data_IF_604290760597
#
_entry.id   IF_604290760597
#
_cell.length_a   1.000
_cell.length_b   1.000
_cell.length_c   1.000
_cell.angle_alpha   90.00
_cell.angle_beta   90.00
_cell.angle_gamma   90.00
#
_symmetry.space_group_name_H-M   'P 1'
#
loop_
_entity.id
_entity.type
_entity.pdbx_description
1 polymer ?
#
# COMPACT_ATOMS: atom_id res chain seq x y z
N UNK A 1 -1.10 -15.74 16.38
CA UNK A 1 -1.79 -15.02 15.39
C UNK A 1 -0.87 -13.66 15.33
N UNK A 2 -0.53 -13.64 14.01
CA UNK A 2 0.70 -12.59 13.98
C UNK A 2 -0.45 -10.99 13.76
N UNK A 3 0.40 -9.94 14.45
CA UNK A 3 -0.08 -8.71 14.19
C UNK A 3 0.64 -7.71 13.23
N UNK A 4 -0.19 -7.12 12.18
CA UNK A 4 0.59 -6.40 11.54
C UNK A 4 0.00 -4.83 11.68
N UNK A 5 0.58 -3.68 12.29
CA UNK A 5 -0.01 -2.31 12.05
C UNK A 5 -0.04 -1.66 10.67
N UNK A 6 -1.23 -1.22 10.32
CA UNK A 6 -1.15 -0.05 9.60
C UNK A 6 -1.38 1.15 9.94
N UNK A 7 -0.58 2.28 9.19
CA UNK A 7 -0.97 3.67 9.21
C UNK A 7 0.47 4.40 9.53
N UNK A 8 0.64 5.40 9.19
CA UNK A 8 1.73 6.68 9.46
C UNK A 8 2.35 7.17 10.48
N UNK A 9 1.57 7.08 10.98
CA UNK A 9 1.51 8.12 12.83
C UNK A 9 2.79 7.79 13.18
N UNK A 10 4.01 8.16 14.10
CA UNK A 10 4.53 7.83 14.46
C UNK A 10 4.26 6.86 15.93
N UNK A 11 2.87 7.16 16.34
CA UNK A 11 2.55 5.75 17.23
C UNK A 11 2.30 4.42 16.93
N UNK A 12 1.80 4.27 15.70
CA UNK A 12 1.70 3.01 14.59
C UNK A 12 3.14 2.49 14.30
N UNK A 13 3.76 3.56 13.90
CA UNK A 13 5.10 3.15 13.55
C UNK A 13 6.04 2.86 15.33
N UNK A 14 5.65 3.63 16.01
CA UNK A 14 6.74 2.60 17.34
C UNK A 14 5.60 1.36 17.47
N UNK A 15 4.82 1.34 18.07
CA UNK A 15 3.56 -0.15 17.78
C UNK A 15 4.48 -1.35 17.02
N UNK A 16 4.76 -1.23 15.62
CA UNK A 16 4.93 -1.48 14.95
C UNK A 16 6.18 -2.24 15.11
N UNK A 17 6.80 -1.27 15.69
CA UNK A 17 8.58 -1.43 15.95
C UNK A 17 8.98 -2.27 17.33
N UNK A 18 7.65 -2.06 18.10
CA UNK A 18 7.95 -2.75 19.38
C UNK A 18 7.46 -4.11 19.69
N UNK A 19 6.20 -4.06 18.52
CA UNK A 19 5.51 -5.31 19.51
C UNK A 19 4.65 -6.41 18.26
N UNK A 20 4.66 -5.58 16.76
CA UNK A 20 3.86 -6.22 15.62
C UNK A 20 5.11 -7.03 14.80
N UNK A 21 4.65 -8.03 13.87
CA UNK A 21 5.25 -8.52 13.16
C UNK A 21 5.73 -7.52 11.93
N UNK A 22 5.05 -6.94 11.59
CA UNK A 22 5.07 -5.94 10.40
C UNK A 22 4.21 -4.53 10.22
N UNK A 23 4.52 -4.13 9.44
CA UNK A 23 3.90 -2.61 9.23
C UNK A 23 3.24 -2.37 8.37
N UNK A 24 1.99 -1.85 7.55
CA UNK A 24 1.49 -1.40 6.24
C UNK A 24 1.33 -0.42 6.38
N UNK A 25 1.66 0.06 4.63
CA UNK A 25 1.42 2.13 4.33
C UNK A 25 -0.13 1.53 3.52
N UNK A 26 -0.73 2.86 4.04
CA UNK A 26 -2.35 2.27 4.00
C UNK A 26 -2.37 3.08 2.55
N UNK A 27 -3.50 2.98 1.58
CA UNK A 27 -3.78 2.84 0.26
C UNK A 27 -3.10 4.49 0.21
N UNK A 28 -3.06 5.49 0.58
CA UNK A 28 -2.51 6.81 0.01
C UNK A 28 -1.05 6.06 -0.21
N UNK A 29 -0.39 7.30 -0.66
CA UNK A 29 0.90 7.83 -0.95
C UNK A 29 1.78 6.81 -2.22
N UNK A 30 3.12 7.57 -2.41
CA UNK A 30 3.67 7.09 -3.79
C UNK A 30 4.75 6.11 -2.94
N UNK A 31 5.27 5.21 -3.90
CA UNK A 31 6.83 4.48 -3.40
C UNK A 31 7.84 5.23 -2.45
N UNK A 32 8.32 6.35 -3.35
CA UNK A 32 9.12 7.57 -1.91
C UNK A 32 8.44 7.34 -0.63
N UNK A 33 7.38 7.69 -0.90
CA UNK A 33 6.53 7.77 0.65
C UNK A 33 6.30 6.70 1.68
N UNK A 34 6.18 4.93 0.99
CA UNK A 34 6.83 4.06 1.08
C UNK A 34 7.87 3.24 2.10
N UNK A 35 8.90 3.89 1.14
CA UNK A 35 10.38 3.87 1.49
C UNK A 35 10.52 4.59 2.96
N UNK A 36 10.18 5.40 2.81
CA UNK A 36 10.67 6.18 4.42
C UNK A 36 9.46 5.33 5.77
N UNK A 37 8.66 4.88 5.32
CA UNK A 37 7.62 4.33 5.95
C UNK A 37 8.15 3.39 6.49
N UNK A 38 9.38 2.15 5.36
CA UNK A 38 9.48 0.99 5.60
C UNK A 38 10.73 1.49 6.55
N UNK A 39 11.69 2.11 5.86
CA UNK A 39 13.40 2.49 6.82
C UNK A 39 12.51 3.04 8.28
N UNK A 40 11.61 3.90 8.58
CA UNK A 40 11.33 3.88 9.88
C UNK A 40 11.04 3.04 10.70
N UNK A 41 10.43 1.92 10.22
CA UNK A 41 9.65 0.42 10.76
C UNK A 41 11.02 0.15 11.06
N UNK A 42 12.19 -0.19 10.21
CA UNK A 42 13.20 -0.83 10.04
C UNK A 42 13.91 -0.09 11.43
N UNK A 43 14.53 1.13 11.41
CA UNK A 43 14.77 1.72 12.20
C UNK A 43 14.49 1.39 13.29
N UNK A 44 12.97 1.63 13.86
CA UNK A 44 12.10 1.43 15.13
C UNK A 44 12.95 -0.07 15.49
N UNK A 45 12.09 -1.00 14.94
CA UNK A 45 12.77 -2.34 15.70
C UNK A 45 14.18 -2.39 15.43
N UNK A 46 15.32 -1.79 15.11
CA UNK A 46 16.69 -2.22 15.35
C UNK A 46 16.57 -1.55 16.61
N UNK A 47 16.26 -0.30 16.75
CA UNK A 47 16.67 0.72 18.15
C UNK A 47 15.36 -0.37 19.75
N UNK A 48 14.35 -0.81 19.23
CA UNK A 48 14.00 -1.98 20.12
C UNK A 48 14.82 -3.89 20.32
N UNK A 49 15.92 -3.36 19.75
CA UNK A 49 16.24 -4.72 19.69
C UNK A 49 16.46 -6.15 19.02
N UNK A 50 15.05 -5.75 17.99
CA UNK A 50 14.70 -6.47 17.03
C UNK A 50 15.30 -6.72 16.02
N UNK A 51 16.07 -7.60 15.39
CA UNK A 51 15.97 -8.08 13.87
C UNK A 51 15.10 -6.90 12.68
N UNK A 52 15.80 -6.25 12.16
CA UNK A 52 14.95 -5.22 11.32
C UNK A 52 14.28 -6.25 10.41
N UNK A 53 15.34 -7.15 9.60
CA UNK A 53 14.99 -7.87 8.57
C UNK A 53 13.80 -8.88 8.43
N UNK A 54 13.49 -9.17 9.95
CA UNK A 54 12.00 -10.07 10.30
C UNK A 54 10.52 -9.40 10.19
N UNK A 55 10.69 -7.68 9.88
CA UNK A 55 9.28 -7.00 9.26
C UNK A 55 9.00 -7.56 8.21
N UNK A 56 7.53 -8.04 8.13
CA UNK A 56 6.84 -7.73 6.78
C UNK A 56 6.23 -6.56 7.06
N UNK A 57 6.54 -6.29 5.33
CA UNK A 57 6.34 -4.83 5.36
C UNK A 57 5.36 -4.80 3.62
N UNK A 58 4.10 -4.05 4.49
CA UNK A 58 3.24 -4.54 3.72
C UNK A 58 2.80 -3.02 2.50
N UNK A 59 1.67 -3.31 1.08
CA UNK A 59 1.27 -1.98 0.89
C UNK A 59 -0.05 -2.12 0.70
N UNK A 60 -1.49 -1.38 0.91
CA UNK A 60 -2.75 -1.53 0.49
C UNK A 60 -2.97 -0.53 -0.78
N UNK A 61 -3.23 -1.32 -1.94
CA UNK A 61 -3.75 -0.72 -3.26
C UNK A 61 -4.82 -0.63 -3.62
N UNK A 62 -5.61 0.26 -4.37
CA UNK A 62 -6.68 0.30 -5.01
C UNK A 62 -6.44 0.05 -6.39
N UNK A 63 -7.04 -1.46 -6.56
CA UNK A 63 -6.60 -1.75 -8.04
C UNK A 63 -7.69 -1.97 -9.35
N UNK A 64 -7.54 -1.69 -10.51
CA UNK A 64 -8.83 -1.60 -11.44
C UNK A 64 -8.08 -2.10 -13.09
N UNK A 65 -8.25 -3.45 -13.08
CA UNK A 65 -7.78 -3.72 -14.14
C UNK A 65 -8.77 -3.87 -15.38
N UNK A 66 -8.17 -3.08 -16.63
CA UNK A 66 -9.20 -3.23 -17.90
C UNK A 66 -8.02 -2.41 -18.46
N UNK A 67 -8.66 -3.37 -20.20
CA UNK A 67 -7.72 -2.56 -21.26
C UNK A 67 -8.17 -0.98 -21.66
N UNK A 68 -8.89 -1.28 -21.63
CA UNK A 68 -9.17 0.99 -21.19
C UNK A 68 -8.67 1.34 -19.73
N UNK A 69 -7.66 2.22 -20.08
CA UNK A 69 -7.10 2.85 -18.68
C UNK A 69 -8.31 3.91 -18.13
N UNK A 70 -9.17 4.48 -19.28
CA UNK A 70 -9.90 5.19 -19.43
C UNK A 70 -11.05 4.70 -18.04
N UNK A 71 -11.67 3.71 -18.69
CA UNK A 71 -12.54 2.97 -18.10
C UNK A 71 -12.11 2.26 -16.59
N UNK A 72 -11.34 1.47 -16.64
CA UNK A 72 -10.76 1.50 -15.14
C UNK A 72 -10.48 2.77 -14.56
N UNK A 73 -10.53 3.72 -14.64
CA UNK A 73 -9.96 5.08 -13.85
C UNK A 73 -11.31 5.77 -12.95
N UNK A 74 -12.75 5.64 -14.51
CA UNK A 74 -13.66 6.15 -13.78
C UNK A 74 -14.28 5.00 -13.54
N UNK A 75 -14.28 4.31 -13.19
CA UNK A 75 -14.93 3.11 -12.16
C UNK A 75 -14.32 3.28 -10.58
N UNK A 76 -12.82 3.28 -10.69
CA UNK A 76 -12.44 3.37 -9.60
C UNK A 76 -12.41 4.99 -8.56
N UNK A 77 -12.76 6.30 -9.54
CA UNK A 77 -12.34 7.52 -8.94
C UNK A 77 -13.75 7.96 -8.43
N UNK A 78 -14.58 7.77 -9.01
CA UNK A 78 -15.75 7.60 -7.95
C UNK A 78 -16.09 7.66 -6.87
N UNK A 79 -15.80 6.00 -6.50
CA UNK A 79 -15.89 5.00 -5.50
C UNK A 79 -14.61 5.67 -4.42
N UNK A 80 -14.13 5.83 -4.77
CA UNK A 80 -12.84 5.94 -3.78
C UNK A 80 -12.70 7.47 -3.16
N UNK A 81 -13.57 8.92 -4.55
CA UNK A 81 -13.29 10.59 -4.05
C UNK A 81 -14.70 10.44 -3.00
N UNK A 82 -15.80 9.02 -2.81
CA UNK A 82 -16.50 9.06 -1.91
C UNK A 82 -16.29 9.42 -0.73
N UNK A 83 -15.47 8.48 -0.54
CA UNK A 83 -15.08 7.97 0.82
C UNK A 83 -13.78 8.84 1.61
N UNK A 84 -12.90 9.58 0.40
CA UNK A 84 -11.82 10.40 0.88
C UNK A 84 -11.52 11.56 0.29
N UNK A 85 -11.54 12.62 0.82
CA UNK A 85 -11.54 13.98 0.67
C UNK A 85 -9.93 14.38 0.14
N UNK A 86 -9.56 14.47 -0.96
CA UNK A 86 -8.15 14.91 -1.71
C UNK A 86 -7.76 13.41 -2.08
N UNK A 87 -8.31 12.52 -1.89
CA UNK A 87 -7.57 11.13 -2.59
C UNK A 87 -7.13 11.66 -4.32
N UNK A 88 -5.77 10.95 -3.71
CA UNK A 88 -5.33 11.29 -5.24
C UNK A 88 -5.48 10.15 -6.04
N UNK A 89 -6.04 9.78 -6.90
CA UNK A 89 -6.31 8.19 -7.48
C UNK A 89 -5.39 8.02 -8.48
N UNK A 90 -5.44 9.42 -9.24
CA UNK A 90 -3.51 9.54 -10.13
C UNK A 90 -2.43 8.56 -9.96
N UNK A 91 -2.22 9.36 -8.71
CA UNK A 91 -0.84 8.88 -8.23
C UNK A 91 -1.00 7.76 -6.89
N UNK A 92 -2.39 7.11 -6.27
CA UNK A 92 -1.80 6.27 -4.95
C UNK A 92 -2.66 5.00 -6.09
N UNK A 93 -3.33 5.26 -7.20
CA UNK A 93 -4.35 3.79 -7.55
C UNK A 93 -3.54 3.09 -8.83
N UNK A 94 -3.78 1.90 -8.76
CA UNK A 94 -2.96 1.23 -10.12
C UNK A 94 -4.83 1.17 -10.92
N UNK A 95 -4.79 1.39 -11.91
CA UNK A 95 -5.55 1.26 -12.95
C UNK A 95 -5.55 1.41 -14.32
N UNK A 96 -5.68 0.29 -14.91
CA UNK A 96 -5.07 0.26 -16.70
C UNK A 96 -4.80 -0.97 -17.12
N UNK A 97 -4.74 -1.67 -18.03
CA UNK A 97 -4.32 -3.07 -18.78
C UNK A 97 -3.41 -3.67 -17.52
N UNK A 98 -3.06 -5.40 -17.77
CA UNK A 98 -2.45 -6.01 -16.67
C UNK A 98 -1.22 -5.53 -16.24
N UNK A 99 -0.56 -4.66 -17.74
CA UNK A 99 1.08 -4.35 -17.60
C UNK A 99 1.46 -3.14 -16.89
N UNK A 100 0.09 -2.36 -17.21
CA UNK A 100 -0.09 -0.56 -16.24
C UNK A 100 -0.06 -0.81 -14.89
N UNK A 101 -0.61 -2.15 -14.14
CA UNK A 101 -0.74 -2.07 -12.93
C UNK A 101 0.10 -3.09 -12.84
N UNK A 102 1.16 -3.83 -13.18
CA UNK A 102 1.95 -4.30 -12.72
C UNK A 102 2.96 -3.36 -12.65
N UNK A 103 3.12 -2.51 -13.46
CA UNK A 103 4.45 -1.73 -13.45
C UNK A 103 4.34 -1.05 -12.13
N UNK A 104 3.05 0.16 -11.92
CA UNK A 104 2.36 0.79 -10.96
C UNK A 104 2.97 -0.25 -9.64
N UNK A 105 2.81 -1.37 -9.35
CA UNK A 105 2.85 -2.21 -8.55
C UNK A 105 4.51 -2.64 -8.12
N UNK A 106 5.52 -3.00 -8.77
CA UNK A 106 6.97 -2.76 -9.04
C UNK A 106 7.26 -1.53 -8.64
N UNK A 107 6.65 -0.17 -8.79
CA UNK A 107 7.62 0.65 -7.82
C UNK A 107 7.34 0.52 -6.21
N UNK A 108 6.63 -0.12 -5.53
CA UNK A 108 6.24 -0.51 -4.50
C UNK A 108 7.41 -1.74 -3.75
N UNK A 109 7.58 -2.72 -4.47
CA UNK A 109 8.17 -3.70 -4.44
C UNK A 109 9.72 -3.21 -4.54
N UNK A 110 10.42 -2.12 -5.20
CA UNK A 110 11.84 -1.65 -5.33
C UNK A 110 12.26 -1.12 -4.53
N UNK A 111 11.03 -0.42 -3.54
CA UNK A 111 11.37 0.09 -2.26
C UNK A 111 11.05 -0.60 -0.80
N UNK A 112 10.90 -2.21 -1.40
CA UNK A 112 11.09 -3.56 -0.05
C UNK A 112 9.62 -3.61 0.79
N UNK A 113 8.60 -3.40 -0.48
CA UNK A 113 7.31 -3.66 0.40
C UNK A 113 7.53 -5.20 -0.44
N UNK A 114 7.44 -6.45 0.77
CA UNK A 114 6.92 -7.71 0.71
C UNK A 114 5.90 -8.17 0.41
N UNK A 115 4.72 -7.47 1.01
CA UNK A 115 3.22 -7.99 0.58
C UNK A 115 2.41 -7.05 0.64
N UNK A 116 1.46 -7.36 -0.86
CA UNK A 116 0.87 -6.30 -1.59
C UNK A 116 -0.62 -6.79 -1.06
N UNK A 117 -1.78 -6.07 -0.67
CA UNK A 117 -3.31 -5.90 -0.47
C UNK A 117 -3.76 -4.97 -1.53
N UNK A 118 -4.70 -6.17 -2.20
CA UNK A 118 -4.59 -5.42 -3.23
C UNK A 118 -6.07 -5.28 -3.13
N UNK A 119 -7.06 -4.34 -3.19
CA UNK A 119 -8.20 -3.75 -3.53
C UNK A 119 -9.06 -3.63 -4.58
N UNK A 120 -9.56 -4.48 -5.15
CA UNK A 120 -10.51 -4.70 -6.45
C UNK A 120 -11.22 -3.61 -6.88
N UNK A 121 -11.57 -3.22 -7.44
CA UNK A 121 -12.27 -2.01 -8.08
C UNK A 121 -12.42 -1.49 -9.59
N UNK A 122 -13.90 -2.01 -10.00
CA UNK A 122 -14.73 -2.74 -8.98
C UNK A 122 -14.51 -4.21 -8.55
N UNK A 123 -15.44 -4.53 -7.70
CA UNK A 123 -15.29 -6.14 -7.38
C UNK A 123 -16.08 -6.50 -8.62
N UNK A 124 -15.18 -6.96 -9.59
CA UNK A 124 -15.80 -7.94 -10.69
C UNK A 124 -16.04 -9.37 -10.06
N UNK A 125 -17.63 -9.39 -9.06
CA UNK A 125 -17.52 -10.45 -9.38
C UNK A 125 -18.76 -10.98 -10.95
N UNK A 126 -17.73 -11.92 -11.25
CA UNK A 126 -18.72 -11.92 -12.40
C UNK A 126 -20.38 -11.96 -12.52
N UNK A 127 -20.83 -12.63 -13.69
CA UNK A 127 -22.03 -12.81 -13.54
C UNK A 127 -22.86 -13.46 -13.15
#
# INVERSE_FOLDING_TARGET
MPLIVAGVTSLAVNLTATLAYGWVDPSGGNPDGAARGCDCARQGAARAGRDPGSLELGKIIYISVDDSRFRAKNQTAPLLQSFYTGYNVDSWCAFGNPAECAAFIQGFLDVGITTLMLCLVPADVGP
#
